data_IF_282761401860
#
_entry.id   IF_282761401860
#
_cell.length_a   1.000
_cell.length_b   1.000
_cell.length_c   1.000
_cell.angle_alpha   90.00
_cell.angle_beta   90.00
_cell.angle_gamma   90.00
#
_symmetry.space_group_name_H-M   'P 1'
#
loop_
_entity.id
_entity.type
_entity.pdbx_description
1 polymer ?
#
# COMPACT_ATOMS: atom_id res chain seq x y z
N UNK A 1 -0.70 23.40 -10.80
CA UNK A 1 -0.78 23.90 -9.36
C UNK A 1 -1.59 22.89 -8.34
N UNK A 2 -2.54 21.93 -9.11
CA UNK A 2 -3.29 21.03 -7.69
C UNK A 2 -2.71 20.26 -7.98
N UNK A 3 -2.06 19.55 -8.14
CA UNK A 3 -1.32 18.26 -8.93
C UNK A 3 -0.18 18.12 -7.50
N UNK A 4 0.24 19.90 -7.22
CA UNK A 4 1.38 19.57 -6.66
C UNK A 4 1.45 19.58 -4.87
N UNK A 5 0.26 20.55 -5.16
CA UNK A 5 0.27 20.60 -3.48
C UNK A 5 -0.99 19.14 -3.15
N UNK A 6 -1.25 18.29 -3.92
CA UNK A 6 -2.27 16.95 -3.52
C UNK A 6 -0.53 16.19 -3.10
N UNK A 7 0.59 16.11 -4.14
CA UNK A 7 1.54 15.63 -3.58
C UNK A 7 2.53 16.20 -2.47
N UNK A 8 2.37 17.59 -1.91
CA UNK A 8 2.71 17.92 -0.69
C UNK A 8 1.84 17.36 0.32
N UNK A 9 0.75 17.38 0.48
CA UNK A 9 -0.26 16.94 1.07
C UNK A 9 -0.20 15.55 1.42
N UNK A 10 0.29 14.65 0.48
CA UNK A 10 0.26 13.07 0.77
C UNK A 10 1.31 12.86 1.45
N UNK A 11 2.34 13.73 1.12
CA UNK A 11 4.07 13.38 1.98
C UNK A 11 3.84 14.03 3.05
N UNK A 12 3.05 15.13 3.20
CA UNK A 12 3.09 15.25 4.77
C UNK A 12 1.90 14.68 5.55
N UNK A 13 0.55 14.13 5.24
CA UNK A 13 0.06 13.00 5.57
C UNK A 13 1.12 12.11 6.43
N UNK A 14 2.03 11.14 5.32
CA UNK A 14 2.87 10.18 5.50
C UNK A 14 3.73 10.65 6.33
N UNK A 15 4.28 11.83 6.76
CA UNK A 15 5.42 11.89 7.80
C UNK A 15 4.78 12.12 9.07
N UNK A 16 3.68 13.08 8.86
CA UNK A 16 3.07 12.79 10.28
C UNK A 16 2.32 11.56 10.54
N UNK A 17 1.90 10.72 9.92
CA UNK A 17 1.94 9.22 10.73
C UNK A 17 3.13 8.21 10.66
N UNK A 18 4.42 8.37 10.49
CA UNK A 18 5.48 7.90 10.77
C UNK A 18 5.95 8.58 12.07
N UNK A 19 5.77 10.36 12.32
CA UNK A 19 6.21 10.47 13.62
C UNK A 19 5.41 10.36 14.86
N UNK A 20 4.25 10.26 14.42
CA UNK A 20 2.86 9.79 15.65
C UNK A 20 3.31 8.40 15.19
N UNK A 21 3.74 7.19 15.08
CA UNK A 21 4.19 5.81 14.80
C UNK A 21 5.37 5.93 15.84
N UNK A 22 6.32 6.75 15.67
CA UNK A 22 7.35 6.79 16.54
C UNK A 22 6.89 7.47 18.02
N UNK A 23 6.24 8.09 18.04
CA UNK A 23 5.12 9.08 19.47
C UNK A 23 4.59 7.80 20.11
N UNK A 24 3.82 6.85 19.20
CA UNK A 24 2.96 5.74 20.16
C UNK A 24 4.22 4.81 20.65
N UNK A 25 5.45 4.59 20.00
CA UNK A 25 6.02 3.75 20.42
C UNK A 25 6.65 3.92 21.66
N UNK A 26 6.92 5.38 22.33
CA UNK A 26 7.44 6.14 23.57
C UNK A 26 6.43 5.94 24.87
N UNK A 27 5.02 6.17 24.46
CA UNK A 27 3.66 6.29 25.22
C UNK A 27 4.19 5.07 25.84
N UNK A 28 3.92 5.32 27.59
CA UNK A 28 3.50 4.28 28.68
C UNK A 28 2.34 3.36 28.89
N UNK A 29 2.23 2.32 29.03
CA UNK A 29 1.38 0.97 28.98
C UNK A 29 -0.41 1.31 29.49
N UNK A 30 -0.22 2.26 29.70
CA UNK A 30 -1.73 2.99 30.29
C UNK A 30 -2.33 3.49 29.39
N UNK A 31 -1.73 4.12 28.41
CA UNK A 31 -2.18 5.16 27.38
C UNK A 31 -2.26 4.74 26.00
N UNK A 32 -1.64 3.28 25.81
CA UNK A 32 -1.35 2.48 24.48
C UNK A 32 -2.86 1.83 23.84
N UNK A 33 -3.54 2.65 23.23
CA UNK A 33 -4.45 1.96 22.39
C UNK A 33 -4.21 0.86 21.17
N UNK A 34 -3.87 -0.50 21.45
CA UNK A 34 -3.59 -1.26 20.27
C UNK A 34 -4.55 -1.10 19.22
N UNK A 35 -5.83 -0.91 18.92
CA UNK A 35 -6.67 -0.76 17.96
C UNK A 35 -6.23 0.83 16.65
N UNK A 36 -5.51 1.53 17.51
CA UNK A 36 -4.75 2.47 17.01
C UNK A 36 -3.54 2.33 16.25
N UNK A 37 -2.83 1.86 17.30
CA UNK A 37 -1.27 1.04 16.70
C UNK A 37 -1.61 0.68 15.77
N UNK A 38 -2.66 -0.18 15.07
CA UNK A 38 -2.97 -1.24 14.05
C UNK A 38 -3.44 0.27 12.97
N UNK A 39 -4.30 0.80 13.26
CA UNK A 39 -5.28 2.04 11.92
C UNK A 39 -3.63 2.33 11.57
N UNK A 40 -2.84 2.81 12.31
CA UNK A 40 -1.69 3.74 11.81
C UNK A 40 -0.76 2.67 11.39
N UNK A 41 -0.20 1.89 11.45
CA UNK A 41 0.50 0.71 10.35
C UNK A 41 -0.14 0.58 9.56
N UNK A 42 -1.42 0.09 9.33
CA UNK A 42 -2.22 -0.02 8.25
C UNK A 42 -2.31 0.69 7.45
N UNK A 43 -2.51 2.68 7.70
CA UNK A 43 -2.69 3.44 6.84
C UNK A 43 -0.84 3.77 6.17
N UNK A 44 0.03 4.02 6.93
CA UNK A 44 1.43 3.86 6.61
C UNK A 44 1.91 3.02 5.45
N UNK A 45 1.07 1.46 5.66
CA UNK A 45 1.17 0.75 4.43
C UNK A 45 0.43 1.02 3.29
N UNK A 46 -0.91 1.65 3.21
CA UNK A 46 -1.76 1.65 2.02
C UNK A 46 -1.00 2.72 1.73
N UNK A 47 -0.49 4.03 1.95
CA UNK A 47 0.19 5.58 2.20
C UNK A 47 1.84 4.69 1.16
N UNK A 48 2.38 3.92 1.30
CA UNK A 48 4.17 3.19 0.79
C UNK A 48 3.53 2.68 -0.11
N UNK A 49 2.48 2.15 -0.20
CA UNK A 49 1.72 1.21 -1.31
C UNK A 49 1.54 2.11 -2.71
N UNK A 50 0.35 3.09 -2.09
CA UNK A 50 -0.24 4.27 -3.03
C UNK A 50 1.56 5.04 -3.66
N UNK A 51 2.03 4.98 -2.94
CA UNK A 51 3.30 6.17 -3.52
C UNK A 51 4.36 5.54 -3.93
N UNK A 52 4.42 3.58 -4.45
CA UNK A 52 5.12 3.14 -5.03
C UNK A 52 4.43 2.87 -6.56
N UNK A 53 3.22 3.00 -6.48
CA UNK A 53 2.49 2.89 -7.45
C UNK A 53 2.30 4.42 -8.35
N UNK A 54 2.14 5.56 -7.61
CA UNK A 54 2.36 6.56 -7.99
C UNK A 54 3.06 7.08 -9.25
N UNK A 55 4.55 6.54 -9.12
CA UNK A 55 5.71 6.78 -10.06
C UNK A 55 5.44 5.82 -11.23
N UNK A 56 5.46 4.56 -11.14
CA UNK A 56 5.14 4.22 -12.54
C UNK A 56 3.96 4.65 -13.58
N UNK A 57 2.90 5.19 -12.72
CA UNK A 57 1.53 5.59 -13.53
C UNK A 57 1.50 6.91 -14.07
N UNK A 58 2.68 7.80 -13.52
CA UNK A 58 2.98 9.24 -13.58
C UNK A 58 3.93 9.12 -15.10
N UNK A 59 4.80 8.18 -14.75
CA UNK A 59 6.17 7.38 -16.18
C UNK A 59 4.93 6.94 -17.88
N UNK A 60 3.59 6.07 -17.28
CA UNK A 60 2.98 5.70 -18.08
C UNK A 60 1.88 6.54 -19.04
N UNK A 61 1.82 7.67 -17.80
CA UNK A 61 1.06 8.75 -18.92
C UNK A 61 2.15 9.78 -19.95
N UNK A 62 2.81 9.91 -19.78
CA UNK A 62 3.78 10.71 -20.69
C UNK A 62 3.88 10.02 -22.41
N UNK A 63 3.45 8.72 -22.50
CA UNK A 63 3.57 8.96 -23.59
C UNK A 63 1.98 9.31 -24.64
N UNK A 64 0.78 9.01 -23.62
CA UNK A 64 -0.56 9.32 -23.82
C UNK A 64 -0.18 11.13 -23.89
N UNK A 65 0.30 11.87 -22.90
CA UNK A 65 0.57 13.33 -23.23
C UNK A 65 1.15 13.67 -24.83
N UNK A 66 2.12 12.73 -24.73
CA UNK A 66 3.20 12.92 -26.34
C UNK A 66 2.13 12.97 -27.24
N UNK A 67 1.27 11.66 -27.36
CA UNK A 67 0.22 11.40 -28.86
C UNK A 67 -0.83 12.42 -28.84
N UNK A 68 -1.52 13.02 -28.05
CA UNK A 68 -2.36 14.01 -27.86
C UNK A 68 -1.59 15.58 -28.12
N UNK A 69 -1.05 16.04 -27.39
CA UNK A 69 0.29 16.94 -27.96
C UNK A 69 0.14 16.82 -29.20
N UNK A 70 1.07 15.67 -29.78
CA UNK A 70 1.16 15.51 -31.50
C UNK A 70 0.02 15.79 -32.13
N UNK A 71 -0.74 15.22 -31.87
CA UNK A 71 -2.59 15.63 -32.71
C UNK A 71 -2.90 17.03 -32.56
N UNK A 72 -2.95 17.65 -31.71
CA UNK A 72 -2.97 19.10 -31.45
C UNK A 72 -2.11 20.19 -31.81
N UNK A 73 -0.93 19.76 -31.90
CA UNK A 73 0.12 20.96 -32.37
C UNK A 73 -0.05 20.74 -33.85
N UNK A 74 0.02 19.86 -34.95
CA UNK A 74 0.18 19.42 -36.01
C UNK A 74 -0.84 20.24 -36.93
N UNK A 75 -0.33 21.55 -37.51
CA UNK A 75 -1.46 22.19 -38.05
C UNK A 75 -2.54 21.25 -39.51
N UNK A 76 -3.63 21.49 -39.74
CA UNK A 76 -4.53 20.66 -40.37
C UNK A 76 -4.10 20.96 -41.73
N UNK A 77 -2.83 20.57 -42.22
CA UNK A 77 -2.38 20.49 -43.76
C UNK A 77 -2.72 18.94 -44.11
N UNK A 78 -3.24 18.90 -45.30
CA UNK A 78 -3.74 17.70 -46.06
C UNK A 78 -2.17 16.36 -46.14
N UNK A 79 -0.87 16.91 -45.85
CA UNK A 79 0.39 16.59 -45.97
C UNK A 79 -0.13 15.63 -44.54
N UNK A 80 -0.11 16.75 -43.39
CA UNK A 80 -0.42 15.65 -41.62
C UNK A 80 -1.12 15.08 -41.45
N UNK A 81 -2.23 14.68 -42.12
CA UNK A 81 -3.32 14.04 -41.89
C UNK A 81 -3.32 12.46 -41.75
N UNK A 82 -2.20 12.02 -42.31
CA UNK A 82 -1.93 10.42 -42.10
C UNK A 82 -0.95 10.57 -40.30
N UNK A 83 -0.47 11.63 -40.28
CA UNK A 83 0.69 11.55 -38.83
C UNK A 83 -0.52 11.71 -37.71
N UNK A 84 -1.35 12.34 -37.76
CA UNK A 84 -3.05 12.63 -36.74
C UNK A 84 -3.08 11.65 -36.41
N UNK A 85 -3.65 10.46 -37.70
CA UNK A 85 -4.83 9.81 -37.44
C UNK A 85 -3.53 8.11 -36.57
N UNK A 86 -2.37 8.07 -37.70
CA UNK A 86 -1.53 7.46 -36.49
C UNK A 86 -1.49 7.56 -35.13
N UNK A 87 -1.00 9.26 -34.62
CA UNK A 87 -1.32 9.58 -33.28
C UNK A 87 -2.78 8.79 -32.31
N UNK A 88 -3.72 8.97 -33.27
CA UNK A 88 -4.97 9.04 -32.38
C UNK A 88 -4.92 6.95 -32.43
N UNK A 89 -4.95 6.73 -33.61
CA UNK A 89 -4.81 5.24 -33.49
C UNK A 89 -3.70 4.55 -32.23
N UNK A 90 -2.74 5.43 -32.35
CA UNK A 90 -1.63 4.88 -31.40
C UNK A 90 -2.00 5.48 -29.80
N UNK A 91 -2.83 6.23 -29.41
CA UNK A 91 -3.39 6.64 -28.58
C UNK A 91 -4.34 5.67 -27.97
N UNK A 92 -5.24 5.04 -28.62
CA UNK A 92 -6.02 4.32 -28.70
C UNK A 92 -5.74 2.67 -27.95
N UNK A 93 -4.54 2.23 -29.43
CA UNK A 93 -4.13 1.28 -28.72
C UNK A 93 -2.91 1.15 -27.33
N UNK A 94 -2.79 2.83 -26.44
CA UNK A 94 -1.96 2.48 -25.31
C UNK A 94 -2.57 2.72 -24.42
N UNK A 95 -4.04 3.09 -24.60
CA UNK A 95 -4.99 2.89 -23.24
C UNK A 95 -4.86 1.43 -22.68
N UNK A 96 -5.74 0.56 -23.69
CA UNK A 96 -5.70 -0.99 -23.21
C UNK A 96 -4.41 -1.18 -22.23
N UNK A 97 -3.29 -0.94 -23.46
CA UNK A 97 -1.98 -1.14 -23.29
C UNK A 97 -1.49 -1.11 -21.46
N UNK A 98 -1.66 -0.27 -21.61
CA UNK A 98 -1.73 0.91 -19.65
C UNK A 98 -2.59 -0.13 -19.06
N UNK A 99 -4.21 -0.17 -19.53
CA UNK A 99 -4.92 -0.80 -18.29
C UNK A 99 -4.23 -2.00 -18.05
N UNK A 100 -4.02 -3.14 -19.09
CA UNK A 100 -3.23 -4.49 -18.60
C UNK A 100 -1.93 -4.33 -18.16
N UNK A 101 -0.74 -3.15 -18.10
CA UNK A 101 0.63 -3.14 -18.21
C UNK A 101 -0.11 -2.61 -16.24
N UNK A 102 -0.91 -1.89 -15.85
CA UNK A 102 -1.30 -1.48 -14.44
C UNK A 102 -2.19 -2.71 -13.88
N UNK A 103 -2.64 -3.51 -14.43
CA UNK A 103 -3.29 -4.46 -13.47
C UNK A 103 -2.10 -5.49 -12.83
N UNK A 104 -1.09 -5.69 -14.06
CA UNK A 104 0.14 -6.66 -14.32
C UNK A 104 0.75 -5.77 -12.64
N UNK A 105 1.16 -4.67 -12.51
CA UNK A 105 1.56 -3.81 -11.70
C UNK A 105 1.35 -3.93 -10.41
N UNK A 106 -0.49 -3.85 -10.20
CA UNK A 106 -0.80 -3.79 -9.11
C UNK A 106 -0.82 -5.16 -8.55
N UNK A 107 -1.38 -6.10 -9.66
CA UNK A 107 -1.06 -7.59 -8.89
C UNK A 107 0.34 -8.08 -8.52
N UNK A 108 1.67 -7.00 -8.78
CA UNK A 108 2.84 -7.94 -8.51
C UNK A 108 3.14 -6.44 -6.96
N UNK A 109 2.50 -5.57 -6.67
CA UNK A 109 2.45 -4.61 -5.35
C UNK A 109 2.30 -5.35 -4.31
N UNK A 110 0.73 -5.56 -4.33
CA UNK A 110 -0.03 -5.76 -3.14
C UNK A 110 -0.34 -7.62 -3.29
N UNK A 111 -0.10 -8.01 -2.26
CA UNK A 111 -0.39 -9.72 -2.21
C UNK A 111 -1.63 -9.89 -1.86
N UNK A 112 -2.29 -8.86 -1.02
CA UNK A 112 -4.09 -9.39 -0.69
C UNK A 112 -4.79 -8.82 -1.75
N UNK A 113 -4.63 -8.62 -3.07
CA UNK A 113 -4.96 -8.12 -4.05
C UNK A 113 -4.77 -9.86 -4.91
N UNK A 114 -3.70 -10.13 -5.05
CA UNK A 114 -3.67 -11.45 -5.66
C UNK A 114 -3.89 -12.57 -4.68
N UNK A 115 -4.21 -12.41 -3.69
CA UNK A 115 -5.32 -13.35 -2.93
C UNK A 115 -6.79 -13.46 -3.51
N UNK A 116 -6.89 -11.58 -3.37
CA UNK A 116 -8.58 -11.69 -4.08
C UNK A 116 -8.78 -12.58 -5.61
N UNK A 117 -8.02 -11.82 -6.16
CA UNK A 117 -7.98 -11.87 -7.52
C UNK A 117 -7.86 -13.67 -7.69
N UNK A 118 -6.69 -14.60 -7.21
CA UNK A 118 -6.99 -15.98 -7.22
C UNK A 118 -8.35 -16.41 -6.94
N UNK A 119 -9.11 -16.11 -6.24
CA UNK A 119 -10.26 -16.56 -5.53
C UNK A 119 -10.92 -16.50 -7.13
N UNK A 120 -11.03 -15.57 -8.28
CA UNK A 120 -11.93 -15.74 -9.36
C UNK A 120 -11.31 -16.46 -10.36
N UNK A 121 -12.01 -17.62 -10.63
CA UNK A 121 -11.44 -19.25 -11.26
C UNK A 121 -10.55 -18.32 -12.75
N UNK A 122 -11.46 -17.81 -13.34
CA UNK A 122 -10.82 -17.53 -14.80
C UNK A 122 -9.76 -16.47 -14.21
N UNK A 123 -9.69 -15.53 -14.02
CA UNK A 123 -8.28 -14.77 -13.38
C UNK A 123 -7.54 -15.89 -12.97
N UNK A 124 -7.39 -16.51 -11.50
CA UNK A 124 -6.12 -17.64 -12.18
C UNK A 124 -5.61 -18.25 -13.44
N UNK A 125 -7.00 -19.25 -13.94
CA UNK A 125 -5.83 -19.50 -14.74
C UNK A 125 -5.24 -18.69 -15.89
N UNK A 126 -5.63 -17.37 -16.17
CA UNK A 126 -4.91 -16.72 -16.84
C UNK A 126 -3.16 -15.96 -16.15
N UNK A 127 -3.77 -16.24 -14.62
CA UNK A 127 -2.58 -15.96 -13.71
C UNK A 127 -1.31 -16.83 -14.23
N UNK A 128 -1.66 -18.20 -13.90
CA UNK A 128 -1.01 -19.63 -14.10
C UNK A 128 0.10 -19.21 -14.95
N UNK A 129 -0.23 -18.91 -16.53
CA UNK A 129 0.11 -18.52 -18.21
C UNK A 129 1.38 -17.55 -17.40
N UNK A 130 1.65 -16.78 -16.98
CA UNK A 130 1.72 -15.17 -17.16
C UNK A 130 3.07 -14.97 -15.36
N UNK A 131 2.73 -15.95 -14.39
CA UNK A 131 3.49 -16.47 -13.03
C UNK A 131 5.13 -16.40 -13.32
N UNK A 132 5.25 -17.15 -14.22
CA UNK A 132 6.91 -17.49 -14.34
C UNK A 132 7.52 -16.08 -14.40
N UNK A 133 7.18 -15.00 -15.72
CA UNK A 133 7.61 -13.68 -16.15
C UNK A 133 7.64 -13.02 -14.69
N UNK A 134 6.44 -12.80 -13.81
CA UNK A 134 6.59 -12.27 -12.99
C UNK A 134 6.81 -12.53 -11.76
N UNK A 135 7.38 -13.79 -11.35
CA UNK A 135 8.50 -14.06 -9.87
C UNK A 135 9.39 -13.50 -10.50
N UNK A 136 10.16 -13.43 -11.47
CA UNK A 136 11.59 -12.26 -11.64
C UNK A 136 11.63 -11.27 -11.20
N UNK A 137 10.72 -10.49 -10.93
CA UNK A 137 10.00 -8.76 -11.00
C UNK A 137 10.15 -9.50 -9.00
N UNK A 138 9.67 -9.58 -8.82
CA UNK A 138 8.97 -9.89 -7.18
C UNK A 138 10.15 -10.29 -6.53
N UNK A 139 11.56 -10.48 -6.88
CA UNK A 139 13.01 -11.21 -5.97
C UNK A 139 13.87 -9.81 -6.16
N UNK A 140 12.99 -8.47 -7.37
CA UNK A 140 14.11 -7.30 -7.32
C UNK A 140 13.44 -6.55 -6.51
N UNK A 141 11.95 -6.80 -6.25
CA UNK A 141 11.33 -5.73 -5.52
C UNK A 141 11.14 -5.97 -3.43
N UNK A 142 11.41 -7.34 -3.43
CA UNK A 142 11.74 -7.57 -2.34
C UNK A 142 13.06 -7.06 -1.47
N UNK A 143 13.22 -6.13 -1.08
CA UNK A 143 14.30 -5.75 -0.49
C UNK A 143 13.86 -6.72 0.98
N UNK A 144 15.51 -7.12 1.64
CA UNK A 144 15.16 -8.20 2.69
C UNK A 144 14.24 -7.72 3.97
N UNK A 145 13.44 -8.76 4.41
CA UNK A 145 12.88 -8.38 5.62
C UNK A 145 13.67 -7.79 6.82
N UNK A 146 12.65 -6.48 6.76
CA UNK A 146 12.88 -5.59 7.71
C UNK A 146 12.82 -6.52 9.40
N UNK A 147 13.87 -6.61 10.04
CA UNK A 147 14.28 -7.13 11.40
C UNK A 147 13.10 -7.24 12.03
N UNK A 148 12.28 -8.30 12.04
CA UNK A 148 11.03 -8.60 13.10
C UNK A 148 11.16 -7.77 14.68
N UNK A 149 10.29 -7.21 14.19
CA UNK A 149 10.55 -5.94 15.93
C UNK A 149 9.21 -7.08 16.43
N UNK A 150 9.45 -7.83 17.88
CA UNK A 150 9.27 -8.23 18.36
C UNK A 150 7.80 -8.22 18.52
N UNK A 151 6.52 -9.39 18.43
CA UNK A 151 5.93 -9.31 17.58
C UNK A 151 4.62 -8.87 18.88
N UNK A 152 4.13 -7.85 18.16
CA UNK A 152 3.27 -6.50 19.15
C UNK A 152 2.48 -7.27 19.81
N UNK A 153 1.24 -7.77 19.58
CA UNK A 153 0.60 -8.99 19.75
C UNK A 153 1.08 -9.95 20.54
N UNK A 154 2.40 -10.08 20.80
CA UNK A 154 2.91 -11.21 21.90
C UNK A 154 3.44 -10.03 23.03
N UNK A 155 3.81 -9.31 22.77
CA UNK A 155 3.66 -7.59 23.72
C UNK A 155 2.47 -7.42 24.05
N UNK A 156 1.23 -7.67 23.93
CA UNK A 156 0.57 -7.06 24.19
C UNK A 156 -0.52 -8.57 25.39
N UNK A 157 -0.66 -9.55 24.76
CA UNK A 157 -0.87 -11.19 25.41
C UNK A 157 0.43 -10.79 26.43
N UNK A 158 1.38 -10.92 26.52
CA UNK A 158 2.20 -10.66 27.73
C UNK A 158 1.84 -9.82 28.77
N UNK A 159 1.31 -8.18 28.25
CA UNK A 159 1.14 -7.46 29.12
C UNK A 159 -0.49 -8.03 29.47
N UNK A 160 -1.37 -8.26 29.02
CA UNK A 160 -2.48 -8.47 29.33
C UNK A 160 -2.87 -10.01 30.59
N UNK A 161 -1.80 -10.99 30.12
CA UNK A 161 -1.42 -11.38 31.23
C UNK A 161 -1.05 -10.94 32.27
N UNK A 162 0.08 -10.77 32.45
CA UNK A 162 0.36 -9.66 33.60
C UNK A 162 -0.24 -8.92 34.03
N UNK A 163 -0.96 -8.21 33.48
CA UNK A 163 -2.42 -7.20 34.37
C UNK A 163 -3.31 -8.32 35.03
N UNK A 164 -4.05 -9.41 34.34
CA UNK A 164 -4.41 -10.53 35.27
C UNK A 164 -4.24 -11.39 36.55
N UNK A 165 -2.63 -11.27 36.29
CA UNK A 165 -1.89 -11.94 37.15
C UNK A 165 -1.81 -11.04 38.61
N UNK A 166 -1.69 -9.62 38.43
CA UNK A 166 -1.74 -8.66 39.02
C UNK A 166 -2.83 -8.52 39.87
N UNK A 167 -4.16 -8.45 39.00
CA UNK A 167 -5.14 -8.58 39.58
C UNK A 167 -5.79 -9.37 40.75
N UNK A 168 -5.63 -10.66 40.29
CA UNK A 168 -5.68 -11.92 41.00
C UNK A 168 -5.10 -11.99 42.74
N UNK A 169 -3.60 -11.51 42.26
CA UNK A 169 -3.05 -11.15 43.62
C UNK A 169 -3.92 -10.52 44.38
N UNK A 170 -4.53 -8.97 44.02
CA UNK A 170 -4.88 -8.36 45.01
C UNK A 170 -6.15 -9.50 45.41
N UNK A 171 -7.08 -9.94 44.70
CA UNK A 171 -8.18 -10.42 44.74
C UNK A 171 -7.67 -11.71 45.86
N UNK A 172 -6.72 -12.05 46.09
CA UNK A 172 -6.35 -13.16 47.28
C UNK A 172 -5.83 -12.67 48.47
N UNK A 173 -5.30 -11.82 48.41
CA UNK A 173 -4.98 -10.69 49.48
C UNK A 173 -6.27 -10.25 50.19
N UNK A 174 -7.01 -9.54 49.16
CA UNK A 174 -8.69 -8.97 49.97
C UNK A 174 -9.38 -10.29 50.52
N UNK A 175 -9.21 -11.55 49.97
CA UNK A 175 -9.87 -13.17 50.90
C UNK A 175 -9.53 -12.92 51.89
N UNK A 176 -8.08 -13.26 52.11
CA UNK A 176 -6.84 -13.15 52.98
C UNK A 176 -7.63 -12.61 54.50
N UNK A 177 -7.92 -11.25 54.16
CA UNK A 177 -7.77 -10.10 55.25
C UNK A 177 -9.51 -10.64 55.47
N UNK A 178 -9.99 -11.11 55.50
CA UNK A 178 -12.07 -11.60 55.36
C UNK A 178 -11.96 -12.92 56.53
N UNK A 179 -10.29 -13.56 56.31
CA UNK A 179 -10.99 -14.74 57.01
C UNK A 179 -10.05 -14.32 58.53
N UNK A 180 -9.54 -13.76 58.79
CA UNK A 180 -8.25 -13.23 59.86
C UNK A 180 -9.48 -12.69 60.84
N UNK A 181 -10.55 -12.27 61.01
CA UNK A 181 -11.85 -12.03 61.99
C UNK A 181 -12.31 -12.95 63.07
#
# INVERSE_FOLDING_TARGET
MMAFAGAIMFQYILTLNIIYKRKLQKMTRTDYCLSRSYQIKENIKVMQMLRKLAFPTILFNLPAFAFISIHTYLPDEERFNVVRNVAVALFDLWIPFYGVSFGLLMYNIEPKFQESVRRWRVAALFLERFGDVTGRFRKITTKSPTPQQPNETDIYFSMLSRDLHADRKHSNMSALSIIEV
#
